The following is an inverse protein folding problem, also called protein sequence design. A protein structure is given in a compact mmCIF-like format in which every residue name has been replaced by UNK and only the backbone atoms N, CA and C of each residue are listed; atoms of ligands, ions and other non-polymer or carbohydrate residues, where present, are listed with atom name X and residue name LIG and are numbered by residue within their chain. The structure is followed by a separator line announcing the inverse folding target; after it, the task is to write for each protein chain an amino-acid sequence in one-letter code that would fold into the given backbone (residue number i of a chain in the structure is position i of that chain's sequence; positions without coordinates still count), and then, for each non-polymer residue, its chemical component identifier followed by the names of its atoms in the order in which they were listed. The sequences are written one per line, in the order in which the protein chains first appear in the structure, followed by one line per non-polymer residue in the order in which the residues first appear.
data_IF_852082404569
#
_entry.id   IF_852082404569
#
_cell.length_a   1.000
_cell.length_b   1.000
_cell.length_c   1.000
_cell.angle_alpha   90.00
_cell.angle_beta   90.00
_cell.angle_gamma   90.00
#
_symmetry.space_group_name_H-M   'P 1'
#
loop_
_entity.id
_entity.type
_entity.pdbx_description
1 polymer ?
#
# COMPACT_ATOMS: atom_id res chain seq x y z
N UNK A 1 25.41 7.96 6.65
CA UNK A 1 26.34 6.59 6.69
C UNK A 1 26.83 6.31 5.32
N UNK A 2 28.23 6.14 5.42
CA UNK A 2 29.20 6.09 4.07
C UNK A 2 29.34 4.34 3.69
N UNK A 3 29.93 4.62 2.35
CA UNK A 3 29.64 3.30 1.50
C UNK A 3 30.20 2.25 2.32
N UNK A 4 31.70 2.36 2.89
CA UNK A 4 32.63 1.71 3.46
C UNK A 4 32.09 1.12 4.73
N UNK A 5 31.09 1.79 5.51
CA UNK A 5 30.73 1.63 7.05
C UNK A 5 28.93 0.67 6.64
N UNK A 6 28.34 1.25 5.49
CA UNK A 6 27.57 -0.03 4.89
C UNK A 6 28.12 -1.26 4.49
N UNK A 7 29.24 -1.48 3.82
CA UNK A 7 29.88 -2.36 3.30
C UNK A 7 30.71 -3.45 4.92
N UNK A 8 30.74 -2.60 5.68
CA UNK A 8 31.54 -3.06 7.13
C UNK A 8 30.29 -4.20 7.67
N UNK A 9 29.13 -3.15 7.72
CA UNK A 9 27.66 -3.57 8.50
C UNK A 9 27.18 -4.86 7.97
N UNK A 10 27.44 -4.69 6.59
CA UNK A 10 26.77 -5.84 6.00
C UNK A 10 27.60 -6.94 6.18
N UNK A 11 28.77 -7.09 6.29
CA UNK A 11 29.93 -7.86 6.29
C UNK A 11 29.32 -8.61 7.55
N UNK A 12 29.00 -8.33 8.81
CA UNK A 12 28.65 -8.46 10.28
C UNK A 12 27.31 -9.02 10.03
N UNK A 13 26.59 -9.38 9.38
CA UNK A 13 24.92 -9.56 9.00
C UNK A 13 25.08 -11.40 9.29
N UNK A 14 24.53 -11.81 9.79
CA UNK A 14 23.92 -13.50 9.51
C UNK A 14 23.89 -13.71 7.90
N UNK A 15 23.99 -14.73 7.57
CA UNK A 15 23.77 -15.61 5.89
C UNK A 15 22.55 -15.20 6.16
N UNK A 16 21.35 -15.61 6.60
CA UNK A 16 19.88 -15.49 6.57
C UNK A 16 19.90 -14.23 6.55
N UNK A 17 20.02 -12.86 6.89
CA UNK A 17 19.98 -11.99 6.77
C UNK A 17 20.90 -10.74 5.03
N UNK A 18 21.49 -11.68 4.90
CA UNK A 18 22.24 -11.32 3.89
C UNK A 18 21.80 -11.66 2.63
N UNK A 19 20.94 -12.87 2.47
CA UNK A 19 19.76 -13.08 1.32
C UNK A 19 18.80 -11.97 1.61
N UNK A 20 18.22 -11.49 2.17
CA UNK A 20 17.27 -10.67 2.57
C UNK A 20 17.55 -9.01 2.13
N UNK A 21 18.79 -8.88 2.87
CA UNK A 21 19.73 -7.68 1.81
C UNK A 21 19.65 -7.59 0.86
N UNK A 22 19.91 -8.82 0.04
CA UNK A 22 20.37 -8.38 -1.36
C UNK A 22 19.13 -8.69 -2.18
N UNK A 23 17.73 -9.30 -1.67
CA UNK A 23 16.73 -8.93 -2.61
C UNK A 23 16.16 -8.17 -2.38
N UNK A 24 16.30 -7.23 -1.10
CA UNK A 24 15.23 -6.28 -0.86
C UNK A 24 16.51 -4.98 -1.76
N UNK A 25 17.52 -4.71 -1.76
CA UNK A 25 18.26 -4.02 -3.17
C UNK A 25 18.25 -4.46 -4.20
N UNK A 26 18.07 -5.53 -4.91
CA UNK A 26 18.13 -5.83 -6.14
C UNK A 26 15.88 -5.60 -6.32
N UNK A 27 15.00 -5.53 -5.29
CA UNK A 27 13.69 -5.20 -5.52
C UNK A 27 13.79 -3.71 -5.66
N UNK A 28 14.76 -3.25 -5.15
CA UNK A 28 14.32 -1.38 -5.29
C UNK A 28 15.07 -0.76 -6.41
N UNK A 29 16.16 -1.58 -7.30
CA UNK A 29 16.51 -1.49 -8.12
C UNK A 29 15.94 -1.73 -9.20
N UNK A 30 15.31 -2.83 -9.33
CA UNK A 30 14.33 -3.48 -10.25
C UNK A 30 12.74 -2.26 -10.57
N UNK A 31 12.49 -1.50 -9.26
CA UNK A 31 12.01 -0.28 -8.99
C UNK A 31 12.21 0.86 -9.83
N UNK A 32 13.59 1.24 -9.72
CA UNK A 32 13.97 2.35 -10.37
C UNK A 32 14.03 1.68 -11.35
N UNK A 33 14.83 1.19 -11.76
CA UNK A 33 14.78 0.69 -13.39
C UNK A 33 13.56 0.68 -13.97
N UNK A 34 12.73 0.51 -13.77
CA UNK A 34 11.19 0.20 -14.36
C UNK A 34 10.71 1.88 -14.40
N UNK A 35 10.58 2.29 -13.43
CA UNK A 35 10.51 3.81 -13.51
C UNK A 35 11.60 4.81 -14.21
N UNK A 36 12.57 4.70 -14.78
CA UNK A 36 13.72 5.30 -15.66
C UNK A 36 12.87 5.17 -17.10
N UNK A 37 12.02 3.81 -17.39
CA UNK A 37 11.71 3.29 -19.04
C UNK A 37 10.80 4.34 -19.07
N UNK A 38 9.89 5.30 -17.93
CA UNK A 38 9.16 6.06 -18.36
C UNK A 38 10.03 7.24 -18.73
N UNK A 39 8.47 8.42 -19.18
CA UNK A 39 9.73 9.84 -19.66
C UNK A 39 9.38 10.31 -18.47
N UNK A 40 10.38 11.45 -18.14
CA UNK A 40 11.01 11.95 -16.31
C UNK A 40 10.06 13.28 -16.84
N UNK A 41 9.91 13.83 -15.64
CA UNK A 41 10.44 13.66 -14.09
C UNK A 41 9.87 12.68 -13.15
N UNK A 42 10.84 12.15 -12.46
CA UNK A 42 10.98 11.00 -11.87
C UNK A 42 10.43 11.15 -10.57
N UNK A 43 9.47 10.93 -9.79
CA UNK A 43 9.22 10.76 -8.06
C UNK A 43 9.00 9.77 -7.70
N UNK A 44 9.90 9.57 -6.21
CA UNK A 44 10.14 8.46 -5.76
C UNK A 44 8.90 8.38 -4.71
N UNK A 45 7.95 8.11 -4.67
CA UNK A 45 7.18 7.94 -3.54
C UNK A 45 7.48 6.96 -2.58
N UNK A 46 7.87 7.89 -1.54
CA UNK A 46 8.46 6.54 0.07
C UNK A 46 7.33 5.89 0.75
N UNK A 47 7.44 4.73 0.87
CA UNK A 47 6.56 4.22 1.61
C UNK A 47 6.93 4.37 3.15
N UNK A 48 5.57 3.73 3.84
CA UNK A 48 5.87 4.20 5.52
C UNK A 48 6.86 3.07 6.13
N UNK A 49 6.91 2.10 4.83
CA UNK A 49 8.10 1.11 5.60
C UNK A 49 9.78 1.27 5.66
N UNK A 50 9.74 2.61 4.60
CA UNK A 50 11.64 3.00 4.30
C UNK A 50 11.43 4.06 5.86
N UNK A 51 10.21 5.08 5.73
CA UNK A 51 10.41 5.87 6.70
C UNK A 51 11.02 5.40 8.35
N UNK A 52 9.88 4.18 8.68
CA UNK A 52 10.15 3.38 9.71
C UNK A 52 11.60 2.50 10.03
N UNK A 53 12.26 2.33 9.30
CA UNK A 53 13.52 2.03 8.88
C UNK A 53 14.07 2.79 9.09
N UNK A 54 14.41 4.68 8.72
CA UNK A 54 15.14 5.55 8.75
C UNK A 54 14.94 6.04 10.08
N UNK A 55 13.55 5.84 10.87
CA UNK A 55 13.48 6.30 12.13
C UNK A 55 14.01 5.18 13.63
N UNK A 56 14.16 4.13 13.40
CA UNK A 56 14.79 2.88 14.00
C UNK A 56 16.12 2.98 13.66
N UNK A 57 16.83 3.42 12.49
CA UNK A 57 18.28 3.86 12.38
C UNK A 57 18.54 4.90 13.35
N UNK A 58 17.79 6.20 14.13
CA UNK A 58 18.31 6.80 14.64
C UNK A 58 18.17 6.40 16.04
N UNK A 59 17.31 4.98 16.87
CA UNK A 59 17.33 4.73 17.54
C UNK A 59 18.60 3.12 17.54
N UNK A 60 19.44 3.54 16.78
CA UNK A 60 20.86 2.77 16.66
C UNK A 60 20.57 1.16 16.10
N UNK A 61 19.23 0.72 15.77
CA UNK A 61 18.83 -0.20 15.09
C UNK A 61 19.51 -0.45 13.48
N UNK A 62 20.48 -0.62 13.21
CA UNK A 62 20.80 -1.86 11.80
C UNK A 62 20.36 -2.75 11.23
N UNK A 63 19.19 -2.63 10.70
CA UNK A 63 18.59 -3.66 9.62
C UNK A 63 19.04 -4.00 8.35
N UNK A 64 19.38 -5.39 7.83
CA UNK A 64 19.52 -5.73 6.26
C UNK A 64 18.81 -4.59 5.41
N UNK A 65 17.08 -4.21 5.06
CA UNK A 65 16.65 -3.04 4.65
C UNK A 65 16.87 -2.09 4.62
N UNK A 66 17.50 -1.17 5.95
CA UNK A 66 17.91 -0.21 6.38
C UNK A 66 19.22 0.07 5.47
N UNK A 67 19.95 -1.13 5.23
CA UNK A 67 21.28 -0.77 4.89
C UNK A 67 20.80 -1.16 2.97
N UNK A 68 20.13 -2.10 2.54
CA UNK A 68 19.87 -2.21 1.20
C UNK A 68 18.62 -0.54 0.78
N UNK A 69 18.62 -0.13 1.60
CA UNK A 69 18.16 1.15 1.30
C UNK A 69 18.88 2.35 0.85
N UNK A 70 19.73 2.41 2.22
CA UNK A 70 20.87 3.37 2.67
C UNK A 70 22.02 3.30 0.95
N UNK A 71 21.78 2.07 0.94
CA UNK A 71 22.94 1.77 -0.53
C UNK A 71 21.83 2.33 -2.05
N UNK A 72 20.65 1.59 -1.64
CA UNK A 72 19.65 2.38 -3.51
C UNK A 72 20.26 3.74 -3.59
N UNK A 73 19.39 4.58 -2.14
CA UNK A 73 19.82 6.03 -2.44
C UNK A 73 21.24 6.55 -3.21
N UNK A 74 22.06 5.43 -2.56
CA UNK A 74 23.37 6.39 -3.01
C UNK A 74 24.01 6.26 -4.46
N UNK A 75 23.31 4.68 -4.44
CA UNK A 75 23.95 4.53 -6.08
C UNK A 75 22.42 5.73 -6.81
N UNK A 76 21.35 5.30 -6.46
CA UNK A 76 20.22 6.28 -7.40
C UNK A 76 21.01 7.92 -7.58
N UNK A 77 21.80 8.22 -6.59
CA UNK A 77 21.95 9.66 -6.83
C UNK A 77 23.31 9.60 -7.57
N UNK A 78 24.01 8.69 -7.67
CA UNK A 78 25.19 8.83 -9.10
C UNK A 78 24.50 8.68 -10.45
N UNK A 79 23.38 8.36 -10.65
CA UNK A 79 22.38 7.90 -12.08
C UNK A 79 22.70 9.60 -12.97
N UNK A 80 22.47 9.95 -13.74
CA UNK A 80 22.19 11.27 -14.40
C UNK A 80 21.07 11.39 -14.81
N UNK A 81 19.92 11.03 -13.38
CA UNK A 81 18.26 11.71 -13.67
C UNK A 81 18.60 12.42 -12.38
N UNK A 82 17.50 13.51 -12.55
CA UNK A 82 16.88 13.90 -11.30
C UNK A 82 16.15 13.20 -10.64
N UNK A 83 15.71 12.69 -9.28
CA UNK A 83 14.54 11.99 -8.45
C UNK A 83 14.33 12.88 -7.64
N UNK A 84 12.29 13.12 -7.22
CA UNK A 84 11.91 13.96 -6.48
C UNK A 84 11.76 13.06 -5.34
N UNK A 85 12.06 12.85 -3.96
CA UNK A 85 11.45 12.32 -3.28
C UNK A 85 10.11 12.93 -2.89
N UNK A 86 8.90 12.12 -2.38
CA UNK A 86 7.95 12.69 -1.83
C UNK A 86 7.31 11.42 -1.18
N UNK A 87 6.02 12.36 -0.49
CA UNK A 87 5.80 11.59 0.83
C UNK A 87 4.33 11.67 0.51
N UNK A 88 3.75 11.08 0.59
CA UNK A 88 2.15 10.74 0.32
C UNK A 88 1.57 11.33 1.98
N UNK A 89 0.54 12.38 2.03
CA UNK A 89 -0.48 12.15 3.39
C UNK A 89 -0.62 11.07 4.06
N UNK A 90 -1.03 9.58 3.05
CA UNK A 90 -1.24 8.62 3.82
C UNK A 90 -0.30 7.77 4.55
N UNK A 91 1.02 8.11 4.04
CA UNK A 91 2.43 7.71 4.49
C UNK A 91 2.44 7.89 5.84
N UNK A 92 2.27 9.60 5.66
CA UNK A 92 2.23 10.28 6.55
C UNK A 92 1.33 10.13 7.69
N UNK A 93 -0.05 10.08 7.51
CA UNK A 93 -1.00 9.74 8.78
C UNK A 93 -0.55 8.34 9.16
N UNK A 94 -0.11 7.22 8.36
CA UNK A 94 -0.14 5.86 9.04
C UNK A 94 1.08 5.60 9.90
N UNK A 95 2.28 6.41 9.50
CA UNK A 95 3.22 6.98 10.94
C UNK A 95 3.24 7.27 11.93
N UNK A 96 2.51 8.49 11.76
CA UNK A 96 2.09 9.30 13.29
C UNK A 96 0.94 8.49 14.33
N UNK A 97 -0.26 8.02 13.41
CA UNK A 97 -1.12 6.83 14.17
C UNK A 97 -0.35 5.93 15.47
N UNK A 98 1.04 5.17 14.11
CA UNK A 98 1.46 3.84 14.80
C UNK A 98 2.27 4.54 16.57
N UNK A 99 2.47 5.86 16.50
CA UNK A 99 3.15 7.02 17.48
C UNK A 99 1.80 7.27 18.78
N UNK A 100 0.66 6.79 18.59
CA UNK A 100 -0.02 7.11 18.99
C UNK A 100 -0.26 9.21 19.73
N UNK A 101 -0.01 9.57 18.60
CA UNK A 101 0.44 11.31 19.20
C UNK A 101 -1.44 12.01 19.29
N UNK A 102 -1.52 12.46 20.16
CA UNK A 102 -2.62 13.01 20.66
C UNK A 102 -3.26 14.31 20.35
N UNK A 103 -2.77 14.85 19.46
CA UNK A 103 -2.89 16.54 19.05
C UNK A 103 -2.27 16.58 17.63
N UNK A 104 -2.86 17.41 16.88
CA UNK A 104 -2.57 17.49 15.57
C UNK A 104 -1.65 18.66 15.43
N UNK A 105 -1.48 19.47 16.71
CA UNK A 105 0.23 20.37 16.87
C UNK A 105 1.36 19.55 16.63
N UNK A 106 1.10 18.33 17.98
CA UNK A 106 2.10 17.27 17.95
C UNK A 106 2.50 16.46 16.83
N UNK A 107 1.31 16.37 15.87
CA UNK A 107 1.47 15.40 14.84
C UNK A 107 2.39 16.29 13.46
N UNK A 108 2.33 17.70 13.57
CA UNK A 108 2.58 18.64 12.75
C UNK A 108 4.61 18.73 13.28
N UNK A 109 4.84 18.68 14.53
CA UNK A 109 6.14 18.70 15.21
C UNK A 109 6.68 17.83 14.65
N UNK A 110 6.13 16.82 14.43
CA UNK A 110 6.92 15.19 14.35
C UNK A 110 7.18 15.14 12.85
N UNK A 111 6.08 15.62 11.84
CA UNK A 111 6.19 16.11 10.70
C UNK A 111 7.62 16.96 10.62
N UNK A 112 7.93 17.37 11.04
CA UNK A 112 8.97 18.10 10.62
C UNK A 112 10.53 17.62 11.17
N UNK A 113 9.99 16.81 12.33
CA UNK A 113 11.25 16.05 12.76
C UNK A 113 11.81 14.97 11.30
N UNK A 114 10.64 14.31 10.79
CA UNK A 114 10.69 12.89 9.79
C UNK A 114 11.32 13.61 8.86
N UNK A 115 10.80 14.77 8.16
CA UNK A 115 10.72 15.17 7.10
C UNK A 115 12.51 15.25 7.11
N UNK A 116 13.27 16.54 8.07
CA UNK A 116 14.49 16.57 8.48
C UNK A 116 15.29 15.34 8.59
N UNK A 117 15.05 14.05 9.25
CA UNK A 117 15.28 12.89 9.49
C UNK A 117 15.49 12.10 7.71
N UNK A 118 14.43 11.82 7.18
CA UNK A 118 14.48 11.57 5.31
C UNK A 118 15.62 12.51 4.87
N UNK A 119 15.85 13.61 4.82
CA UNK A 119 16.32 14.53 3.85
C UNK A 119 18.07 14.10 4.62
N UNK A 120 18.07 14.42 5.38
CA UNK A 120 19.42 14.28 6.47
C UNK A 120 19.87 12.60 5.81
N UNK A 121 19.47 11.70 6.44
CA UNK A 121 19.73 10.66 5.67
C UNK A 121 19.73 9.61 4.27
N UNK A 122 18.69 10.27 3.52
CA UNK A 122 18.76 10.42 2.11
C UNK A 122 20.08 10.82 1.41
N UNK A 123 20.02 11.84 2.15
CA UNK A 123 20.33 13.24 1.57
C UNK A 123 20.02 13.76 0.35
N UNK A 124 18.72 14.02 0.34
CA UNK A 124 17.70 14.24 -1.07
C UNK A 124 16.54 15.27 -0.18
N UNK A 125 16.31 16.13 -0.74
CA UNK A 125 14.96 17.32 -0.09
C UNK A 125 13.59 15.92 -0.50
N UNK A 126 13.04 15.80 0.52
CA UNK A 126 11.68 15.65 0.55
C UNK A 126 10.44 16.55 0.83
N UNK A 127 9.92 16.50 -0.42
CA UNK A 127 8.44 17.13 -0.59
C UNK A 127 7.67 16.12 -0.19
N UNK A 128 6.53 16.56 0.39
CA UNK A 128 5.17 15.99 1.15
C UNK A 128 4.16 16.38 0.29
N UNK A 129 3.27 15.91 -0.43
CA UNK A 129 2.22 16.04 -1.29
C UNK A 129 1.26 16.87 -0.76
N UNK A 130 0.73 17.33 -0.66
CA UNK A 130 -0.15 18.70 0.28
C UNK A 130 -0.03 19.13 1.46
N UNK A 131 1.45 19.00 1.95
CA UNK A 131 1.25 18.69 3.53
C UNK A 131 2.31 19.52 4.23
N UNK A 132 2.51 20.85 3.89
CA UNK A 132 3.94 21.36 3.27
C UNK A 132 3.77 22.91 4.46
N UNK A 133 2.37 22.69 5.04
CA UNK A 133 1.99 24.03 5.67
C UNK A 133 1.21 23.25 6.85
N UNK A 134 1.03 23.71 8.32
CA UNK A 134 0.17 23.10 9.54
C UNK A 134 -1.22 23.22 9.01
N UNK A 135 -2.23 24.29 8.53
CA UNK A 135 -3.27 23.83 7.94
C UNK A 135 -3.36 22.61 6.25
N UNK A 136 -2.64 22.49 5.63
CA UNK A 136 -2.37 21.44 4.84
C UNK A 136 -2.06 20.07 5.41
N UNK A 137 -1.52 20.30 6.70
CA UNK A 137 -1.47 18.99 7.66
C UNK A 137 -2.99 18.43 8.05
N UNK A 138 -3.00 19.12 8.84
CA UNK A 138 -4.48 19.62 9.58
C UNK A 138 -5.58 18.93 9.05
N UNK A 139 -5.94 19.64 7.21
CA UNK A 139 -6.76 19.13 6.27
C UNK A 139 -6.97 17.54 6.16
N UNK A 140 -5.38 17.22 5.76
CA UNK A 140 -5.70 15.77 5.13
C UNK A 140 -5.59 14.89 6.18
N UNK A 141 -4.44 15.04 6.99
CA UNK A 141 -5.39 14.27 8.39
C UNK A 141 -6.73 13.99 8.64
N UNK A 142 -7.44 15.18 8.74
CA UNK A 142 -9.18 15.16 8.67
C UNK A 142 -9.47 14.27 7.66
N UNK A 143 -9.46 14.69 6.54
CA UNK A 143 -9.84 13.71 5.21
C UNK A 143 -9.29 12.62 5.33
N UNK A 144 -8.47 11.96 6.04
CA UNK A 144 -7.83 10.86 5.77
C UNK A 144 -8.80 9.76 7.16
N UNK A 145 -8.49 10.63 7.82
CA UNK A 145 -9.12 9.95 8.87
C UNK A 145 -10.86 9.91 8.95
N UNK A 146 -11.42 10.47 8.47
CA UNK A 146 -13.02 11.03 8.01
C UNK A 146 -13.16 9.72 7.08
N UNK A 147 -12.71 9.59 6.16
CA UNK A 147 -12.25 8.64 5.17
C UNK A 147 -12.66 7.33 5.29
N UNK A 148 -11.80 6.97 6.75
CA UNK A 148 -10.98 5.85 6.95
C UNK A 148 -12.12 5.56 7.72
N UNK A 149 -12.67 6.09 8.59
CA UNK A 149 -13.88 6.06 9.61
C UNK A 149 -15.38 5.57 8.85
N UNK A 150 -15.44 6.49 7.54
CA UNK A 150 -16.57 5.95 6.94
C UNK A 150 -16.03 4.74 5.94
N UNK A 151 -14.83 4.22 5.53
CA UNK A 151 -14.76 2.98 5.04
C UNK A 151 -14.92 2.01 6.20
N UNK A 152 -14.79 2.07 7.21
CA UNK A 152 -14.63 1.34 8.74
C UNK A 152 -15.57 0.83 8.58
N UNK A 153 -16.89 2.04 8.96
CA UNK A 153 -18.52 1.90 9.21
C UNK A 153 -18.78 1.11 8.18
N UNK A 154 -18.43 1.04 6.81
CA UNK A 154 -19.06 0.56 5.82
C UNK A 154 -19.03 -1.31 6.01
N UNK A 155 -17.57 -1.39 6.33
CA UNK A 155 -17.12 -2.75 6.47
C UNK A 155 -17.45 -3.40 7.30
N UNK A 156 -17.86 -3.01 8.68
CA UNK A 156 -18.84 -3.44 9.61
C UNK A 156 -20.13 -3.83 9.50
N UNK A 157 -20.60 -2.59 8.60
CA UNK A 157 -22.42 -3.03 7.45
C UNK A 157 -22.04 -4.42 6.90
N UNK A 158 -20.74 -4.39 6.13
CA UNK A 158 -20.74 -5.60 5.18
C UNK A 158 -20.68 -6.61 5.82
N UNK A 159 -20.04 -7.19 7.00
CA UNK A 159 -19.85 -8.09 7.36
C UNK A 159 -20.98 -8.34 8.41
N UNK A 160 -21.96 -7.34 8.97
CA UNK A 160 -22.87 -7.64 9.80
C UNK A 160 -24.34 -8.16 8.71
N UNK A 161 -24.11 -7.85 6.84
CA UNK A 161 -25.39 -8.37 6.13
C UNK A 161 -25.18 -9.74 5.90
N UNK A 162 -26.54 -10.14 6.04
CA UNK A 162 -26.81 -11.94 5.65
C UNK A 162 -26.47 -11.65 3.93
N UNK A 163 -25.40 -11.59 3.14
CA UNK A 163 -25.30 -11.67 1.78
C UNK A 163 -26.01 -13.04 1.07
N UNK A 164 -26.87 -12.78 0.12
CA UNK A 164 -27.68 -13.25 -0.58
C UNK A 164 -27.20 -12.83 -1.84
N UNK A 165 -25.95 -13.57 -2.48
CA UNK A 165 -25.45 -13.13 -3.75
C UNK A 165 -25.89 -14.26 -4.69
N UNK A 166 -26.66 -14.07 -5.66
CA UNK A 166 -26.78 -14.92 -6.82
C UNK A 166 -25.44 -15.03 -7.94
N UNK A 167 -24.85 -15.44 -7.90
CA UNK A 167 -23.46 -15.51 -8.94
C UNK A 167 -23.71 -15.84 -10.43
N UNK A 168 -25.58 -16.92 -10.35
CA UNK A 168 -25.67 -17.42 -11.80
C UNK A 168 -27.06 -16.68 -12.29
N UNK A 169 -26.99 -15.81 -13.04
CA UNK A 169 -28.43 -15.26 -12.99
C UNK A 169 -28.60 -15.48 -14.98
N UNK A 170 -29.90 -14.77 -15.15
CA UNK A 170 -30.12 -15.46 -16.70
C UNK A 170 -29.55 -14.55 -17.45
N UNK A 171 -29.62 -14.40 -19.00
CA UNK A 171 -29.13 -13.33 -20.05
C UNK A 171 -29.84 -12.08 -20.17
N UNK A 172 -29.83 -11.01 -19.98
CA UNK A 172 -30.65 -9.92 -19.55
C UNK A 172 -31.34 -9.43 -18.46
N UNK A 173 -30.35 -9.55 -17.42
CA UNK A 173 -30.68 -9.47 -16.31
C UNK A 173 -30.25 -8.35 -15.51
N UNK A 174 -29.71 -7.21 -16.36
CA UNK A 174 -28.91 -6.25 -16.29
C UNK A 174 -27.65 -5.77 -15.66
N UNK A 175 -27.25 -7.12 -15.31
CA UNK A 175 -25.82 -7.33 -14.57
C UNK A 175 -24.89 -7.89 -15.40
N UNK A 176 -23.47 -7.31 -15.76
CA UNK A 176 -22.74 -7.96 -16.69
C UNK A 176 -22.43 -9.22 -16.29
N UNK A 177 -21.61 -10.43 -17.18
CA UNK A 177 -21.13 -11.51 -16.57
C UNK A 177 -20.61 -12.44 -17.83
N UNK A 178 -20.44 -13.54 -18.00
CA UNK A 178 -19.74 -14.63 -18.61
C UNK A 178 -20.78 -15.67 -19.07
N UNK A 179 -21.00 -15.68 -20.28
CA UNK A 179 -22.28 -16.95 -20.91
C UNK A 179 -21.63 -18.32 -20.19
N UNK A 180 -22.87 -18.92 -19.86
CA UNK A 180 -22.32 -20.31 -19.40
C UNK A 180 -22.90 -20.69 -21.06
N UNK A 181 -21.77 -21.39 -21.28
CA UNK A 181 -22.37 -22.24 -23.16
C UNK A 181 -23.44 -23.04 -22.91
N UNK A 182 -24.29 -22.90 -23.79
CA UNK A 182 -25.34 -23.91 -24.45
C UNK A 182 -26.41 -23.55 -23.10
N UNK A 183 -26.23 -22.60 -22.31
CA UNK A 183 -27.77 -21.93 -21.44
C UNK A 183 -27.82 -20.66 -21.84
N UNK A 184 -29.39 -20.31 -20.88
CA UNK A 184 -29.61 -18.63 -20.83
C UNK A 184 -29.10 -18.04 -19.82
N UNK A 185 -28.03 -18.57 -19.51
CA UNK A 185 -27.13 -18.26 -18.21
C UNK A 185 -25.79 -17.63 -18.00
N UNK A 186 -25.81 -16.62 -17.16
CA UNK A 186 -24.20 -15.82 -16.85
C UNK A 186 -23.88 -16.31 -15.47
N UNK A 187 -22.49 -16.16 -15.66
CA UNK A 187 -21.93 -16.46 -14.25
C UNK A 187 -21.20 -15.06 -14.34
N UNK A 188 -22.00 -14.25 -12.93
CA UNK A 188 -21.34 -12.99 -12.56
C UNK A 188 -20.02 -12.90 -11.76
N UNK A 189 -18.72 -12.46 -12.02
CA UNK A 189 -17.74 -12.66 -11.55
C UNK A 189 -18.03 -11.67 -10.04
N UNK A 190 -17.28 -11.76 -9.22
CA UNK A 190 -16.97 -10.90 -7.68
C UNK A 190 -16.85 -9.57 -7.72
N UNK A 191 -16.12 -9.25 -8.66
CA UNK A 191 -15.78 -7.70 -9.05
C UNK A 191 -17.06 -7.33 -9.44
N UNK A 192 -18.41 -8.08 -10.29
CA UNK A 192 -19.34 -7.20 -10.93
C UNK A 192 -20.60 -7.07 -9.58
N UNK A 193 -20.40 -8.05 -8.96
CA UNK A 193 -21.38 -8.12 -7.95
C UNK A 193 -20.81 -6.82 -7.12
N UNK A 194 -19.76 -6.75 -6.47
CA UNK A 194 -19.18 -5.63 -6.03
C UNK A 194 -19.64 -4.46 -6.56
N UNK A 195 -19.46 -4.08 -7.88
CA UNK A 195 -19.92 -3.13 -8.55
C UNK A 195 -21.45 -2.98 -8.83
N UNK A 196 -22.20 -4.01 -8.56
CA UNK A 196 -23.63 -3.35 -8.49
C UNK A 196 -24.55 -3.33 -7.08
N UNK A 197 -23.24 -3.75 -5.53
CA UNK A 197 -23.53 -3.01 -4.64
C UNK A 197 -22.90 -2.24 -4.23
N UNK A 198 -22.77 -1.19 -5.26
CA UNK A 198 -21.83 -0.10 -4.65
C UNK A 198 -22.81 1.30 -4.80
N UNK A 199 -22.51 1.64 -3.33
CA UNK A 199 -22.54 2.90 -2.73
C UNK A 199 -21.97 3.94 -2.50
N UNK A 200 -22.03 5.12 -3.22
CA UNK A 200 -20.78 6.09 -2.86
C UNK A 200 -21.13 6.69 -1.32
N UNK A 201 -19.72 6.40 -0.77
CA UNK A 201 -19.32 6.64 0.59
C UNK A 201 -19.33 8.11 0.88
N UNK A 202 -19.26 8.55 -0.14
CA UNK A 202 -18.70 10.40 0.12
C UNK A 202 -17.32 10.68 0.58
N UNK A 203 -16.44 10.37 0.31
CA UNK A 203 -14.91 10.07 0.50
C UNK A 203 -14.32 11.27 -0.23
N UNK A 204 -13.53 12.03 0.58
CA UNK A 204 -12.75 13.23 0.16
C UNK A 204 -11.46 12.89 -0.29
N UNK A 205 -10.69 12.03 0.20
CA UNK A 205 -9.53 11.89 -0.05
C UNK A 205 -9.09 11.07 -0.86
N UNK A 206 -9.81 9.95 -0.50
CA UNK A 206 -9.66 8.33 -1.56
C UNK A 206 -10.71 8.36 -2.51
N UNK A 207 -9.96 7.69 -3.71
CA UNK A 207 -10.70 7.70 -4.77
C UNK A 207 -11.86 6.33 -4.54
N UNK A 208 -13.00 7.30 -4.66
CA UNK A 208 -14.20 6.35 -4.25
C UNK A 208 -14.18 5.41 -4.72
N UNK A 209 -14.62 5.24 -6.09
CA UNK A 209 -14.67 3.52 -6.87
C UNK A 209 -13.56 2.76 -6.53
N UNK A 210 -12.07 2.99 -6.78
CA UNK A 210 -11.42 2.22 -6.46
C UNK A 210 -11.50 1.56 -4.84
N UNK A 211 -11.77 2.75 -3.73
CA UNK A 211 -12.08 2.00 -2.60
C UNK A 211 -12.47 1.09 -2.25
N UNK A 212 -13.49 1.38 -2.91
CA UNK A 212 -15.47 0.19 -2.71
C UNK A 212 -15.19 -0.77 -3.74
N UNK A 213 -14.38 -0.95 -5.16
CA UNK A 213 -13.91 -1.65 -5.29
C UNK A 213 -13.14 -2.66 -4.46
N UNK A 214 -12.19 -2.36 -3.85
CA UNK A 214 -11.07 -2.92 -3.15
C UNK A 214 -11.75 -3.31 -1.41
N UNK A 215 -12.81 -2.62 -0.87
CA UNK A 215 -13.48 -3.11 0.39
C UNK A 215 -14.42 -4.53 -0.29
N UNK A 216 -15.31 -4.36 -1.59
CA UNK A 216 -15.96 -5.41 -1.66
C UNK A 216 -15.11 -6.95 -2.19
N UNK A 217 -14.17 -6.49 -2.62
CA UNK A 217 -13.36 -7.42 -3.41
C UNK A 217 -12.45 -8.57 -2.78
N UNK A 218 -11.82 -7.51 -1.70
CA UNK A 218 -11.67 -7.62 -0.21
C UNK A 218 -12.46 -8.76 0.40
N UNK A 219 -13.77 -8.05 0.67
CA UNK A 219 -14.68 -8.85 1.80
C UNK A 219 -15.05 -9.83 1.30
N UNK A 220 -15.56 -10.07 -0.39
CA UNK A 220 -15.86 -11.17 -1.11
C UNK A 220 -14.82 -12.32 -1.08
N UNK A 221 -13.56 -11.46 -0.63
CA UNK A 221 -12.43 -13.13 -1.25
C UNK A 221 -12.51 -13.78 0.19
N UNK A 222 -12.09 -13.08 1.25
CA UNK A 222 -12.73 -13.26 2.62
C UNK A 222 -13.46 -14.10 2.50
N UNK A 223 -14.99 -13.94 2.47
CA UNK A 223 -16.32 -14.48 2.40
C UNK A 223 -15.91 -16.14 2.03
N UNK A 224 -15.44 -15.78 0.23
CA UNK A 224 -15.28 -16.85 -0.36
C UNK A 224 -14.05 -17.92 0.47
N UNK A 225 -13.20 -17.23 0.36
CA UNK A 225 -11.97 -18.00 1.53
C UNK A 225 -12.87 -18.64 2.92
N UNK A 226 -13.88 -18.35 3.95
CA UNK A 226 -14.10 -18.50 4.71
C UNK A 226 -15.16 -19.73 4.45
N UNK A 227 -16.06 -19.51 3.52
CA UNK A 227 -17.00 -20.35 2.84
C UNK A 227 -16.11 -21.64 1.98
N UNK A 228 -15.28 -21.84 1.37
CA UNK A 228 -14.22 -22.91 1.14
C UNK A 228 -13.83 -23.69 2.81
N UNK A 229 -13.52 -22.63 3.42
CA UNK A 229 -13.02 -23.84 4.41
C UNK A 229 -14.20 -24.44 5.09
N UNK A 230 -15.54 -24.33 5.06
CA UNK A 230 -16.62 -25.07 5.70
C UNK A 230 -16.94 -25.72 4.95
N UNK A 231 -16.74 -25.90 3.15
CA UNK A 231 -17.35 -26.43 2.28
C UNK A 231 -16.39 -27.78 1.85
N UNK A 232 -14.79 -27.77 1.74
CA UNK A 232 -14.12 -27.88 1.60
C UNK A 232 -13.75 -29.32 2.48
N UNK A 233 -14.78 -30.19 2.61
CA UNK A 233 -14.83 -31.53 3.11
C UNK A 233 -14.97 -32.59 1.70
N UNK A 234 -15.37 -31.77 0.31
CA UNK A 234 -15.37 -32.87 -0.91
C UNK A 234 -14.89 -31.97 -1.70
N UNK A 235 -13.83 -31.70 -2.46
CA UNK A 235 -13.39 -32.17 -3.90
C UNK A 235 -11.89 -31.72 -3.99
N UNK A 236 -11.22 -32.70 -4.98
CA UNK A 236 -10.10 -33.11 -4.91
C UNK A 236 -9.63 -31.31 -6.15
N UNK A 237 -8.51 -31.02 -5.76
CA UNK A 237 -7.83 -30.22 -6.59
C UNK A 237 -8.09 -29.51 -7.82
N UNK A 238 -7.90 -28.55 -8.45
CA UNK A 238 -7.32 -28.00 -9.16
C UNK A 238 -8.09 -26.71 -9.65
N UNK A 239 -7.50 -25.65 -8.49
CA UNK A 239 -7.32 -24.30 -8.65
C UNK A 239 -6.49 -23.63 -7.56
N UNK A 240 -5.37 -24.09 -7.37
CA UNK A 240 -4.02 -23.47 -6.31
C UNK A 240 -3.52 -22.76 -7.45
N UNK A 241 -3.60 -21.76 -7.72
CA UNK A 241 -2.67 -20.12 -8.74
C UNK A 241 -3.89 -19.23 -8.96
N UNK A 242 -4.03 -18.37 -8.55
CA UNK A 242 -4.49 -17.17 -9.68
C UNK A 242 -5.11 -16.48 -8.73
N UNK A 243 -4.44 -15.40 -7.83
CA UNK A 243 -4.65 -14.64 -7.33
C UNK A 243 -3.15 -13.68 -6.66
N UNK A 244 -2.19 -13.79 -7.35
CA UNK A 244 -0.90 -12.72 -7.34
C UNK A 244 -1.33 -11.47 -8.33
N UNK A 245 -1.61 -9.98 -7.89
CA UNK A 245 -1.54 -8.94 -8.41
C UNK A 245 -2.63 -7.60 -7.85
N UNK A 246 -2.06 -6.90 -7.10
CA UNK A 246 -1.19 -5.81 -7.59
C UNK A 246 -0.84 -4.97 -6.19
N UNK A 247 0.72 -4.98 -6.24
CA UNK A 247 1.04 -3.82 -5.96
C UNK A 247 0.63 -2.55 -4.95
N UNK A 248 0.74 -2.12 -3.77
CA UNK A 248 0.65 -0.60 -3.88
C UNK A 248 1.36 0.22 -4.11
#
# INVERSE_FOLDING_TARGET
MKIEEISIRFKALKPKSKITFTKNLISLLDQIESALILEGPYRLVLDSNIIMRLESYRQGNISEGLLSILLTFKLIKKLPFHFDLVVRPTVFYEYLRQKNLKSTHEHWIKFKELKNLVEKELGSKLFFDGIETYQGAEYYLQSIQNDAEKIKKTLITYQNKNWKVNFIQRVGSGVPGFLLTGTEYILIPPAFVAESLFSPLGLEYFDEIKSSRFLFSTYISILLSANITTKMSSINTTARKSFYLLKF
#
